data_IF_957515115696
#
_entry.id   IF_957515115696
#
_cell.length_a   1.000
_cell.length_b   1.000
_cell.length_c   1.000
_cell.angle_alpha   90.00
_cell.angle_beta   90.00
_cell.angle_gamma   90.00
#
_symmetry.space_group_name_H-M   'P 1'
#
loop_
_entity.id
_entity.type
_entity.pdbx_description
1 polymer ?
#
# COMPACT_ATOMS: atom_id res chain seq x y z
N UNK A 1 2.93 -6.07 -22.41
CA UNK A 1 1.76 -5.14 -21.57
C UNK A 1 3.31 -4.98 -20.23
N UNK A 2 3.09 -3.77 -19.87
CA UNK A 2 3.61 -3.32 -19.00
C UNK A 2 2.92 -3.38 -17.35
N UNK A 3 3.58 -4.80 -16.88
CA UNK A 3 2.91 -5.07 -15.64
C UNK A 3 3.45 -4.03 -14.47
N UNK A 4 2.17 -3.76 -13.94
CA UNK A 4 2.67 -2.99 -12.80
C UNK A 4 2.74 -4.10 -11.81
N UNK A 5 3.81 -3.81 -11.74
CA UNK A 5 4.96 -4.19 -10.22
C UNK A 5 4.34 -4.18 -9.48
N UNK A 6 3.61 -3.14 -8.46
CA UNK A 6 2.68 -2.42 -7.34
C UNK A 6 2.10 -3.19 -7.38
N UNK A 7 0.38 -3.46 -8.30
CA UNK A 7 -0.16 -3.81 -8.62
C UNK A 7 -0.42 -5.67 -8.00
N UNK A 8 0.83 -6.34 -8.99
CA UNK A 8 1.28 -7.41 -9.13
C UNK A 8 1.38 -7.99 -7.65
N UNK A 9 2.32 -7.29 -6.90
CA UNK A 9 2.61 -7.40 -5.27
C UNK A 9 1.39 -7.20 -4.71
N UNK A 10 0.47 -6.56 -4.86
CA UNK A 10 -1.06 -6.02 -3.99
C UNK A 10 -1.82 -7.76 -4.11
N UNK A 11 -1.79 -8.31 -6.02
CA UNK A 11 -2.71 -9.45 -5.78
C UNK A 11 -2.12 -10.54 -5.65
N UNK A 12 -0.40 -10.82 -5.70
CA UNK A 12 -0.12 -11.80 -4.50
C UNK A 12 -0.47 -11.53 -3.09
N UNK A 13 -0.22 -10.67 -2.26
CA UNK A 13 -0.24 -10.60 -1.15
C UNK A 13 -1.77 -10.93 -0.75
N UNK A 14 -2.92 -10.40 -1.42
CA UNK A 14 -4.51 -10.29 -1.23
C UNK A 14 -4.62 -12.34 -1.23
N UNK A 15 -4.20 -12.31 -2.42
CA UNK A 15 -4.59 -14.16 -2.25
C UNK A 15 -3.71 -15.02 -1.46
N UNK A 16 -2.71 -14.54 -1.06
CA UNK A 16 -1.89 -15.40 0.34
C UNK A 16 -2.92 -14.66 1.57
N UNK A 17 -3.30 -13.44 1.75
CA UNK A 17 -4.32 -13.78 2.53
C UNK A 17 -5.79 -14.50 2.46
N UNK A 18 -6.45 -14.50 1.87
CA UNK A 18 -7.02 -15.37 1.46
C UNK A 18 -7.01 -16.63 1.34
N UNK A 19 -5.88 -17.49 1.28
CA UNK A 19 -5.32 -18.40 1.93
C UNK A 19 -5.57 -18.83 3.43
N UNK A 20 -4.67 -18.02 3.58
CA UNK A 20 -4.42 -17.87 5.15
C UNK A 20 -5.62 -17.69 6.20
N UNK A 21 -7.08 -17.60 5.24
CA UNK A 21 -8.11 -16.80 5.89
C UNK A 21 -8.55 -18.11 6.75
N UNK A 22 -8.24 -19.18 5.85
CA UNK A 22 -9.27 -20.98 6.64
C UNK A 22 -10.71 -20.85 7.11
N UNK A 23 -10.98 -20.20 5.61
CA UNK A 23 -12.68 -20.09 6.30
C UNK A 23 -13.43 -19.08 6.60
N UNK A 24 -12.70 -18.64 7.22
CA UNK A 24 -13.26 -17.54 7.81
C UNK A 24 -13.96 -16.14 6.61
N UNK A 25 -14.81 -15.39 7.40
CA UNK A 25 -15.49 -14.12 6.34
C UNK A 25 -14.29 -13.31 6.50
N UNK A 26 -13.55 -12.78 5.52
CA UNK A 26 -12.98 -11.43 5.71
C UNK A 26 -13.80 -10.37 5.64
N UNK A 27 -13.04 -9.54 6.43
CA UNK A 27 -14.04 -7.98 6.98
C UNK A 27 -12.99 -7.20 6.44
N UNK A 28 -13.31 -5.80 6.32
CA UNK A 28 -12.61 -4.41 5.98
C UNK A 28 -11.03 -4.52 5.11
N UNK A 29 -11.26 -5.18 4.50
CA UNK A 29 -9.99 -5.87 3.42
C UNK A 29 -9.84 -4.13 2.70
N UNK A 30 -10.59 -3.17 2.31
CA UNK A 30 -10.41 -1.81 1.37
C UNK A 30 -9.80 -0.93 2.74
N UNK A 31 -10.21 -0.77 4.23
CA UNK A 31 -9.25 -0.06 5.26
C UNK A 31 -8.56 -0.61 5.47
N UNK A 32 -8.07 -2.15 5.65
CA UNK A 32 -6.48 -2.50 5.93
C UNK A 32 -6.07 -2.69 4.97
N UNK A 33 -5.74 -2.56 3.43
CA UNK A 33 -4.86 -2.65 2.13
C UNK A 33 -5.10 -1.01 2.12
N UNK A 34 -5.77 -0.02 1.80
CA UNK A 34 -5.38 1.34 2.13
C UNK A 34 -4.53 2.04 3.06
N UNK A 35 -4.99 1.89 4.23
CA UNK A 35 -4.06 2.20 5.82
C UNK A 35 -2.94 1.63 5.64
N UNK A 36 -2.58 0.14 4.84
CA UNK A 36 -1.33 -0.36 4.98
C UNK A 36 -0.34 0.57 3.54
N UNK A 37 -1.09 0.83 2.78
CA UNK A 37 -0.09 1.10 2.00
C UNK A 37 -0.13 2.60 1.32
N UNK A 38 -0.99 3.26 1.98
CA UNK A 38 -1.14 5.17 2.79
C UNK A 38 0.37 5.11 3.58
N UNK A 39 0.61 4.45 4.70
CA UNK A 39 1.20 4.51 5.47
C UNK A 39 2.72 4.27 5.15
N UNK A 40 2.76 3.31 4.31
CA UNK A 40 4.31 2.69 3.89
C UNK A 40 4.87 3.60 2.76
N UNK A 41 3.38 4.25 1.96
CA UNK A 41 4.24 5.21 0.79
C UNK A 41 4.21 7.06 1.36
N UNK A 42 4.08 7.48 2.57
CA UNK A 42 3.75 8.42 2.99
C UNK A 42 5.26 8.18 4.25
N UNK A 43 5.41 7.16 4.52
CA UNK A 43 7.07 7.03 5.74
C UNK A 43 7.92 7.40 4.29
N UNK A 44 7.77 6.32 3.56
CA UNK A 44 9.04 6.09 2.23
C UNK A 44 9.14 7.56 1.56
N UNK A 45 8.18 7.93 1.28
CA UNK A 45 8.11 9.68 0.67
C UNK A 45 8.78 10.70 1.65
N UNK A 46 8.56 10.65 3.15
CA UNK A 46 8.87 11.54 3.88
C UNK A 46 10.36 11.84 3.83
N UNK A 47 10.89 9.87 4.43
CA UNK A 47 12.22 9.55 4.42
C UNK A 47 12.77 10.37 2.86
N UNK A 48 12.23 9.97 1.83
CA UNK A 48 13.12 10.01 0.67
C UNK A 48 13.40 12.20 0.62
N UNK A 49 11.97 12.88 1.05
CA UNK A 49 12.13 14.26 1.24
C UNK A 49 12.74 14.90 2.79
N UNK A 50 13.80 13.88 3.42
CA UNK A 50 14.62 14.26 4.05
C UNK A 50 13.99 14.92 5.39
N UNK A 51 12.33 14.45 5.40
CA UNK A 51 11.42 14.95 7.05
C UNK A 51 10.74 16.74 6.25
N UNK A 52 11.42 17.33 4.67
CA UNK A 52 9.78 18.73 4.70
C UNK A 52 8.98 17.91 4.19
N UNK A 53 7.95 18.63 4.49
CA UNK A 53 6.77 18.43 4.28
C UNK A 53 6.14 18.63 3.26
N UNK A 54 6.59 19.63 2.79
CA UNK A 54 6.57 20.53 1.53
C UNK A 54 6.65 19.73 0.13
N UNK A 55 8.33 19.24 0.00
CA UNK A 55 8.74 18.58 -0.90
C UNK A 55 7.78 16.91 -0.79
N UNK A 56 7.59 16.68 0.27
CA UNK A 56 6.93 15.38 0.40
C UNK A 56 5.04 15.17 -0.07
N UNK A 57 4.68 16.20 0.15
CA UNK A 57 3.59 17.33 -0.37
C UNK A 57 3.27 17.42 -2.10
N UNK A 58 4.67 18.17 -2.33
CA UNK A 58 4.88 17.93 -4.16
C UNK A 58 5.34 16.62 -4.66
N UNK A 59 5.84 15.75 -4.12
CA UNK A 59 6.15 14.35 -4.40
C UNK A 59 5.06 13.55 -4.78
N UNK A 60 4.06 13.22 -3.71
CA UNK A 60 2.72 13.05 -3.35
C UNK A 60 1.60 13.61 -4.50
N UNK A 61 1.55 14.86 -5.02
CA UNK A 61 0.67 15.57 -5.87
C UNK A 61 -0.89 15.69 -4.98
N UNK A 62 -0.20 16.03 -3.61
CA UNK A 62 -1.05 16.42 -2.58
C UNK A 62 -1.30 17.96 -2.58
#
# INVERSE_FOLDING_TARGET
MSTNEIADCVRRTLNRYFRDLDGEAPCAIYDMVLKNVEQSMLETVMRHAGGNQTIAAEMLGI
#
